data_IF_932268898127
#
_entry.id   IF_932268898127
#
_cell.length_a   1.000
_cell.length_b   1.000
_cell.length_c   1.000
_cell.angle_alpha   90.00
_cell.angle_beta   90.00
_cell.angle_gamma   90.00
#
_symmetry.space_group_name_H-M   'P 1'
#
loop_
_entity.id
_entity.type
_entity.pdbx_description
1 polymer ?
#
# COMPACT_ATOMS: atom_id res chain seq x y z
N UNK A 1 -24.15 -3.70 -2.06
CA UNK A 1 -24.10 -4.13 -3.39
C UNK A 1 -22.87 -4.07 -4.19
N UNK A 2 -22.83 -4.97 -4.64
CA UNK A 2 -21.34 -5.30 -5.60
C UNK A 2 -21.21 -4.45 -7.22
N UNK A 3 -19.86 -3.97 -6.78
CA UNK A 3 -20.01 -2.85 -8.31
C UNK A 3 -18.88 -3.94 -8.88
N UNK A 4 -19.43 -4.23 -10.07
CA UNK A 4 -18.60 -4.59 -11.28
C UNK A 4 -17.46 -3.81 -11.64
N UNK A 5 -17.28 -2.37 -11.36
CA UNK A 5 -15.98 -1.80 -11.95
C UNK A 5 -14.86 -1.75 -11.00
N UNK A 6 -15.10 -2.14 -9.85
CA UNK A 6 -14.21 -2.62 -8.97
C UNK A 6 -13.30 -4.14 -9.09
N UNK A 7 -13.95 -5.31 -9.68
CA UNK A 7 -14.00 -6.54 -10.86
C UNK A 7 -12.79 -6.44 -11.82
N UNK A 8 -13.48 -5.21 -12.63
CA UNK A 8 -12.86 -4.62 -13.56
C UNK A 8 -11.10 -4.14 -13.96
N UNK A 9 -11.65 -3.52 -12.73
CA UNK A 9 -10.34 -2.66 -12.23
C UNK A 9 -9.04 -3.43 -11.74
N UNK A 10 -9.11 -4.70 -10.85
CA UNK A 10 -8.59 -5.10 -10.38
C UNK A 10 -7.84 -6.49 -11.19
N UNK A 11 -9.14 -7.31 -12.10
CA UNK A 11 -8.38 -7.70 -13.14
C UNK A 11 -7.35 -7.01 -13.72
N UNK A 12 -7.84 -6.09 -14.68
CA UNK A 12 -6.60 -5.45 -15.12
C UNK A 12 -5.31 -5.10 -14.04
N UNK A 13 -5.52 -4.84 -13.24
CA UNK A 13 -4.23 -4.48 -13.02
C UNK A 13 -3.23 -5.51 -12.56
N UNK A 14 -4.00 -6.97 -12.22
CA UNK A 14 -3.29 -8.25 -12.12
C UNK A 14 -2.82 -9.04 -13.07
N UNK A 15 -3.49 -9.24 -14.07
CA UNK A 15 -3.73 -9.84 -14.87
C UNK A 15 -2.62 -9.09 -16.46
N UNK A 16 -2.68 -7.52 -16.26
CA UNK A 16 -2.59 -6.70 -17.25
C UNK A 16 -0.92 -5.79 -16.68
N UNK A 17 -1.40 -5.04 -15.72
CA UNK A 17 -0.45 -4.22 -15.23
C UNK A 17 0.83 -4.94 -15.05
N UNK A 18 0.75 -6.06 -13.64
CA UNK A 18 1.28 -6.44 -12.87
C UNK A 18 1.98 -8.23 -13.43
N UNK A 19 1.24 -8.35 -14.51
CA UNK A 19 1.17 -10.01 -15.45
C UNK A 19 0.96 -10.92 -13.93
N UNK A 20 0.46 -10.70 -12.89
CA UNK A 20 1.25 -12.09 -11.96
C UNK A 20 0.99 -13.83 -12.06
N UNK A 21 1.80 -14.08 -11.91
CA UNK A 21 1.93 -15.74 -12.40
C UNK A 21 1.78 -16.14 -11.11
N UNK A 22 1.07 -17.74 -11.32
CA UNK A 22 1.00 -18.49 -10.43
C UNK A 22 2.09 -18.82 -9.81
N UNK A 23 1.68 -18.85 -8.02
CA UNK A 23 2.37 -19.00 -7.09
C UNK A 23 4.03 -17.56 -6.45
N UNK A 24 3.50 -16.68 -7.63
CA UNK A 24 3.84 -15.01 -7.17
C UNK A 24 3.53 -14.41 -5.98
N UNK A 25 4.19 -13.75 -5.05
CA UNK A 25 3.92 -12.75 -4.15
C UNK A 25 3.31 -11.45 -4.57
N UNK A 26 2.60 -11.09 -4.09
CA UNK A 26 1.55 -9.82 -4.64
C UNK A 26 1.58 -8.91 -3.27
N UNK A 27 2.05 -8.03 -3.07
CA UNK A 27 1.62 -6.99 -2.12
C UNK A 27 0.66 -5.59 -2.16
N UNK A 28 0.12 -5.73 -1.82
CA UNK A 28 -1.63 -4.90 -2.11
C UNK A 28 -1.02 -3.83 -1.41
N UNK A 29 -0.89 -2.17 -1.12
CA UNK A 29 -1.01 -1.65 -0.36
C UNK A 29 -1.82 -0.07 -0.70
N UNK A 30 -3.55 -0.54 0.04
CA UNK A 30 -4.66 0.62 -0.62
C UNK A 30 -4.34 1.47 0.84
N UNK A 31 -4.43 2.83 0.16
CA UNK A 31 -4.93 3.74 1.05
C UNK A 31 -5.85 4.81 1.00
N UNK A 32 -6.57 4.78 1.80
CA UNK A 32 -7.91 5.55 1.88
C UNK A 32 -8.97 5.08 0.93
N UNK A 33 -9.15 3.91 0.31
CA UNK A 33 -9.98 3.52 -0.81
C UNK A 33 -10.76 2.60 0.04
N UNK A 34 -11.99 2.30 -0.64
CA UNK A 34 -13.22 1.42 -0.47
C UNK A 34 -12.41 -0.27 -0.04
N UNK A 35 -12.97 -0.76 0.81
CA UNK A 35 -12.56 -2.01 1.24
C UNK A 35 -13.06 -2.95 -0.24
N UNK A 36 -13.74 -2.96 -0.43
CA UNK A 36 -14.66 -3.73 -1.96
C UNK A 36 -13.46 -3.79 -2.85
N UNK A 37 -12.89 -2.88 -2.96
CA UNK A 37 -11.94 -2.67 -4.39
C UNK A 37 -10.67 -3.80 -3.63
N UNK A 38 -9.81 -3.05 -2.49
CA UNK A 38 -9.46 -4.25 -1.78
C UNK A 38 -9.38 -5.61 -1.76
N UNK A 39 -10.86 -6.17 -1.98
CA UNK A 39 -11.39 -7.26 -1.54
C UNK A 39 -11.49 -7.72 -3.04
N UNK A 40 -11.72 -6.88 -4.12
CA UNK A 40 -11.69 -7.24 -5.51
C UNK A 40 -10.08 -7.32 -5.90
N UNK A 41 -8.79 -6.74 -5.52
CA UNK A 41 -7.62 -6.54 -5.88
C UNK A 41 -7.25 -8.33 -5.35
N UNK A 42 -7.87 -8.88 -3.92
CA UNK A 42 -7.14 -10.39 -3.22
C UNK A 42 -8.08 -11.09 -4.40
N UNK A 43 -9.03 -11.00 -4.46
CA UNK A 43 -9.86 -11.71 -5.50
C UNK A 43 -9.37 -12.23 -6.96
N UNK A 44 -8.55 -11.30 -7.01
CA UNK A 44 -8.02 -11.47 -8.86
C UNK A 44 -6.75 -11.43 -8.81
N UNK A 45 -6.16 -11.70 -7.96
CA UNK A 45 -4.32 -12.16 -7.42
C UNK A 45 -4.76 -13.55 -7.52
N UNK A 46 -5.90 -14.03 -6.26
CA UNK A 46 -6.29 -15.39 -6.25
C UNK A 46 -6.32 -16.53 -7.63
N UNK A 47 -7.30 -15.40 -8.41
CA UNK A 47 -7.74 -16.00 -9.69
C UNK A 47 -6.80 -16.30 -10.25
N UNK A 48 -5.66 -15.59 -10.58
CA UNK A 48 -4.28 -15.90 -11.05
C UNK A 48 -3.57 -16.77 -10.29
N UNK A 49 -3.76 -17.46 -9.76
CA UNK A 49 -2.84 -18.11 -8.65
C UNK A 49 -1.93 -17.90 -7.92
N UNK A 50 -1.85 -16.29 -7.63
CA UNK A 50 -0.96 -15.73 -6.83
C UNK A 50 -1.35 -16.17 -5.21
N UNK A 51 -0.21 -15.41 -5.01
CA UNK A 51 -0.07 -15.26 -2.88
C UNK A 51 -0.24 -13.52 -2.66
N UNK A 52 -1.81 -13.34 -2.15
CA UNK A 52 -1.74 -12.03 -1.90
C UNK A 52 -0.95 -11.43 -0.54
N UNK A 53 -0.81 -10.69 -0.63
CA UNK A 53 -0.83 -10.29 0.67
C UNK A 53 -1.61 -8.07 0.66
N UNK A 54 -2.21 -8.25 1.64
CA UNK A 54 -2.62 -6.78 1.83
C UNK A 54 -2.18 -6.24 3.18
N UNK A 55 -2.08 -4.55 3.24
CA UNK A 55 -1.90 -3.57 3.69
C UNK A 55 -3.10 -2.38 3.68
N UNK A 56 -3.98 -1.92 4.64
CA UNK A 56 -4.43 -0.89 4.41
C UNK A 56 -4.11 0.64 5.56
N UNK A 57 -4.40 1.54 4.68
CA UNK A 57 -3.32 2.76 5.24
C UNK A 57 -4.60 3.74 5.45
N UNK A 58 -4.62 4.87 6.20
CA UNK A 58 -5.39 5.48 7.01
C UNK A 58 -4.37 6.89 6.81
N UNK A 59 -5.05 8.07 6.49
CA UNK A 59 -4.09 8.95 5.84
C UNK A 59 -3.68 9.76 7.48
N UNK A 60 -5.42 9.71 8.20
CA UNK A 60 -5.75 10.31 9.77
C UNK A 60 -4.31 9.48 10.42
N UNK A 61 -4.04 7.78 10.47
CA UNK A 61 -3.33 7.72 11.70
C UNK A 61 -1.62 8.06 10.56
N UNK A 62 -1.85 7.73 9.18
CA UNK A 62 -0.61 8.22 8.89
C UNK A 62 -0.03 9.15 9.16
N UNK A 63 -0.25 10.40 9.48
CA UNK A 63 -0.84 11.51 10.33
C UNK A 63 0.13 11.75 11.64
N UNK A 64 -0.97 11.02 12.23
CA UNK A 64 -0.76 10.95 13.98
C UNK A 64 0.76 10.55 14.40
N UNK A 65 1.00 9.37 13.26
CA UNK A 65 2.85 9.20 13.62
C UNK A 65 3.51 9.77 12.57
N UNK A 66 3.37 10.32 11.93
CA UNK A 66 4.31 11.31 11.04
C UNK A 66 4.39 12.48 12.16
N UNK A 67 3.39 13.41 12.69
CA UNK A 67 3.54 14.55 13.98
C UNK A 67 4.73 14.03 14.72
N UNK A 68 4.62 13.18 15.27
CA UNK A 68 5.99 13.12 16.34
C UNK A 68 7.20 11.84 15.46
N UNK A 69 7.12 11.71 14.15
CA UNK A 69 8.18 10.54 14.13
C UNK A 69 9.67 10.56 14.07
N UNK A 70 9.87 9.46 14.83
CA UNK A 70 11.33 9.92 15.68
C UNK A 70 12.12 8.44 14.84
N UNK A 71 13.16 9.10 15.02
CA UNK A 71 14.53 7.90 13.93
C UNK A 71 14.15 6.60 14.54
N UNK A 72 14.16 6.20 15.48
CA UNK A 72 14.11 4.97 15.71
C UNK A 72 12.54 4.31 15.76
N UNK A 73 11.58 4.62 15.41
CA UNK A 73 10.37 4.66 14.37
C UNK A 73 11.01 3.67 13.12
N UNK A 74 11.28 5.11 13.05
CA UNK A 74 11.48 4.72 11.45
C UNK A 74 12.61 3.92 10.44
N UNK A 75 13.72 3.93 11.44
CA UNK A 75 14.62 2.38 11.55
C UNK A 75 14.31 0.90 11.33
N UNK A 76 13.04 1.03 12.33
CA UNK A 76 12.39 -0.46 12.47
C UNK A 76 11.61 -0.05 11.38
N UNK A 77 10.51 0.47 10.92
CA UNK A 77 9.50 0.93 9.65
C UNK A 77 10.34 0.20 8.90
N UNK A 78 11.32 0.91 7.99
CA UNK A 78 12.16 0.55 7.27
C UNK A 78 12.70 -0.66 7.12
N UNK A 79 13.16 -1.22 8.19
CA UNK A 79 13.88 -2.31 8.00
C UNK A 79 12.74 -4.07 8.00
N UNK A 80 11.79 -3.33 8.22
CA UNK A 80 10.84 -4.67 8.55
C UNK A 80 10.32 -4.44 6.75
N UNK A 81 9.69 -2.93 6.31
CA UNK A 81 9.16 -2.54 4.96
C UNK A 81 10.10 -3.29 3.92
N UNK A 82 11.41 -3.37 4.37
CA UNK A 82 12.36 -3.64 3.14
C UNK A 82 12.52 -5.23 2.93
N UNK A 83 12.70 -6.05 4.11
CA UNK A 83 12.57 -6.77 4.28
C UNK A 83 11.06 -7.63 4.02
N UNK A 84 10.10 -7.52 3.84
CA UNK A 84 8.65 -7.25 3.10
C UNK A 84 8.76 -7.41 1.62
N UNK A 85 9.23 -6.10 1.22
CA UNK A 85 9.30 -5.91 -0.40
C UNK A 85 10.42 -6.70 -1.07
N UNK A 86 11.66 -7.54 -0.13
CA UNK A 86 12.57 -8.46 -0.46
C UNK A 86 11.83 -10.08 -1.14
N UNK A 87 10.70 -9.83 -0.46
CA UNK A 87 10.02 -11.57 -0.57
C UNK A 87 8.74 -11.15 -1.86
N UNK A 88 8.09 -10.38 -1.91
CA UNK A 88 7.50 -9.87 -3.03
C UNK A 88 7.89 -9.88 -4.82
N UNK A 89 6.69 -10.79 -5.42
CA UNK A 89 6.89 -10.50 -6.62
C UNK A 89 6.80 -9.15 -7.67
N UNK A 90 5.52 -8.66 -6.94
CA UNK A 90 4.65 -7.81 -7.22
C UNK A 90 4.26 -6.97 -6.17
N UNK A 91 4.29 -5.46 -6.63
CA UNK A 91 3.60 -4.44 -5.73
C UNK A 91 2.56 -3.66 -6.61
N UNK A 92 1.34 -3.74 -5.77
CA UNK A 92 0.20 -2.76 -6.15
C UNK A 92 -0.11 -1.58 -5.29
N UNK A 93 0.32 -0.70 -5.40
CA UNK A 93 -0.18 1.05 -4.49
C UNK A 93 -0.87 1.36 -5.27
N UNK A 94 -2.54 1.16 -4.14
CA UNK A 94 -3.65 2.15 -4.53
C UNK A 94 -3.77 3.07 -3.73
N UNK A 95 -3.67 4.62 -4.49
CA UNK A 95 -4.03 5.93 -3.50
C UNK A 95 -5.34 6.12 -3.82
N UNK A 96 -6.28 6.53 -2.67
CA UNK A 96 -7.03 7.45 -2.62
C UNK A 96 -6.73 8.41 -1.44
N UNK A 97 -7.62 9.28 -1.53
CA UNK A 97 -7.79 10.56 -0.49
C UNK A 97 -9.24 10.03 0.20
N UNK A 98 -9.71 10.69 1.29
CA UNK A 98 -10.51 11.52 2.06
C UNK A 98 -10.50 13.33 2.27
N UNK A 99 -9.38 13.32 2.21
CA UNK A 99 -8.88 14.96 2.11
C UNK A 99 -7.46 15.09 1.74
N UNK A 100 -7.56 15.89 0.76
CA UNK A 100 -6.15 16.33 0.48
C UNK A 100 -4.88 17.05 1.18
N UNK A 101 -5.22 17.70 2.00
CA UNK A 101 -4.69 18.64 2.84
C UNK A 101 -4.28 17.82 4.25
N UNK A 102 -4.54 16.28 4.38
CA UNK A 102 -4.86 15.83 5.71
C UNK A 102 -2.98 15.86 6.56
N UNK A 103 -2.22 16.04 5.58
CA UNK A 103 -1.03 16.15 6.22
C UNK A 103 -0.31 17.46 6.57
N UNK A 104 -1.32 18.52 6.11
CA UNK A 104 -0.92 20.10 6.07
C UNK A 104 -0.16 20.48 7.08
N UNK A 105 0.09 19.72 8.37
CA UNK A 105 0.20 20.39 9.85
C UNK A 105 1.74 19.52 10.01
N UNK A 106 1.61 18.82 9.68
CA UNK A 106 2.92 17.35 9.67
C UNK A 106 4.75 18.69 9.29
N UNK A 107 5.06 18.83 10.21
CA UNK A 107 6.34 19.85 10.21
C UNK A 107 7.39 19.35 9.15
N UNK A 108 7.73 20.05 8.51
CA UNK A 108 8.52 19.70 7.27
C UNK A 108 9.98 18.71 7.64
N UNK A 109 10.42 19.43 8.20
CA UNK A 109 11.33 18.58 9.09
C UNK A 109 11.13 17.12 9.53
N UNK A 110 10.29 16.85 9.85
CA UNK A 110 8.90 15.37 10.06
C UNK A 110 9.01 14.54 8.56
N UNK A 111 8.78 15.26 7.84
CA UNK A 111 8.25 14.64 6.35
C UNK A 111 10.17 14.42 5.50
N UNK A 112 10.84 15.24 5.62
CA UNK A 112 11.98 15.16 5.23
C UNK A 112 12.27 13.94 5.92
N UNK A 113 12.56 13.65 7.59
CA UNK A 113 12.71 12.74 8.06
C UNK A 113 12.52 11.45 7.53
N UNK A 114 11.07 11.35 7.22
CA UNK A 114 10.51 10.21 6.78
C UNK A 114 10.99 9.48 5.49
N UNK A 115 10.81 10.39 4.23
CA UNK A 115 11.30 10.47 3.11
C UNK A 115 12.44 9.98 2.87
N UNK A 116 13.82 10.22 3.97
CA UNK A 116 14.94 10.03 4.07
C UNK A 116 15.02 8.76 4.19
N UNK A 117 14.60 8.01 5.31
CA UNK A 117 14.60 6.84 6.13
C UNK A 117 13.71 5.91 5.22
N UNK A 118 13.01 6.60 4.32
CA UNK A 118 12.39 5.22 3.92
C UNK A 118 12.53 5.30 2.53
N UNK A 119 13.64 5.76 2.03
CA UNK A 119 14.45 6.01 0.34
C UNK A 119 14.75 4.62 0.03
N UNK A 120 15.56 3.64 1.34
CA UNK A 120 15.97 2.72 0.39
C UNK A 120 14.81 1.60 0.98
N UNK A 121 13.77 1.72 0.91
CA UNK A 121 12.60 0.74 0.86
C UNK A 121 11.85 0.53 -0.67
#
# INVERSE_FOLDING_TARGET
MHDERFDKLAKLLVEYSIRLKRNETVLIEAFDIPDEMTAALIRAARNAGGVPFAQVYHARVNRALALQASDRQLNIMASHELARMKKMNAYIAMRGSHNITELADVPPDKMQLIGKKMRPV
#
